data_IF_861745987407
#
_entry.id   IF_861745987407
#
_cell.length_a   1.000
_cell.length_b   1.000
_cell.length_c   1.000
_cell.angle_alpha   90.00
_cell.angle_beta   90.00
_cell.angle_gamma   90.00
#
_symmetry.space_group_name_H-M   'P 1'
#
loop_
_entity.id
_entity.type
_entity.pdbx_description
1 polymer ?
#
# COMPACT_ATOMS: atom_id res chain seq x y z
N UNK A 1 74.35 42.09 26.49
CA UNK A 1 73.48 42.51 26.04
C UNK A 1 72.38 42.17 25.65
N UNK A 2 71.80 41.36 25.85
CA UNK A 2 70.85 40.56 25.42
C UNK A 2 69.56 40.75 26.09
N UNK A 3 68.78 40.89 24.85
CA UNK A 3 67.40 41.31 24.53
C UNK A 3 66.70 39.88 24.02
N UNK A 4 66.53 39.09 25.34
CA UNK A 4 65.81 37.96 25.52
C UNK A 4 64.79 38.29 24.72
N UNK A 5 64.18 38.29 23.34
CA UNK A 5 62.98 38.13 22.55
C UNK A 5 62.30 37.00 22.85
N UNK A 6 61.90 36.79 24.07
CA UNK A 6 60.78 35.53 23.82
C UNK A 6 59.76 35.52 23.35
N UNK A 7 59.61 35.04 21.65
CA UNK A 7 58.25 35.22 21.08
C UNK A 7 57.17 34.68 22.30
N UNK A 8 56.34 35.32 22.28
CA UNK A 8 55.06 34.82 23.17
C UNK A 8 54.16 34.25 21.73
N UNK A 9 54.46 32.97 21.93
CA UNK A 9 53.49 32.08 21.34
C UNK A 9 52.40 32.42 22.16
N UNK A 10 51.13 33.07 21.39
CA UNK A 10 50.16 32.81 21.94
C UNK A 10 49.71 31.76 21.34
N UNK A 11 49.28 31.33 22.66
CA UNK A 11 48.61 29.93 22.03
C UNK A 11 47.09 30.48 21.92
N UNK A 12 46.55 30.53 20.40
CA UNK A 12 45.83 30.56 20.56
C UNK A 12 44.78 28.97 20.03
N UNK A 13 44.54 29.39 21.84
CA UNK A 13 43.79 27.83 22.18
C UNK A 13 42.28 28.24 21.02
N UNK A 14 42.36 28.12 19.96
CA UNK A 14 41.40 28.43 19.19
C UNK A 14 40.56 27.16 19.83
N UNK A 15 39.50 27.38 20.26
CA UNK A 15 38.01 27.07 20.55
C UNK A 15 37.74 27.00 19.55
N UNK A 16 38.06 26.00 18.49
CA UNK A 16 37.23 25.83 17.28
C UNK A 16 36.48 24.76 17.95
N UNK A 17 35.57 25.52 18.38
CA UNK A 17 34.15 25.11 18.58
C UNK A 17 33.85 24.21 17.40
N UNK A 18 34.37 22.86 17.33
CA UNK A 18 33.46 22.12 16.47
C UNK A 18 32.23 21.96 16.35
N UNK A 19 31.85 23.22 15.94
CA UNK A 19 30.38 22.92 15.47
C UNK A 19 29.91 21.87 14.53
N UNK A 20 30.10 20.69 15.14
CA UNK A 20 29.80 19.47 14.37
C UNK A 20 27.87 19.93 14.30
N UNK A 21 27.69 20.36 13.10
CA UNK A 21 26.30 20.41 12.63
C UNK A 21 26.29 19.22 12.18
N UNK A 22 25.37 18.87 13.70
CA UNK A 22 24.55 16.95 13.48
C UNK A 22 23.20 17.58 12.44
N UNK A 23 24.13 17.47 11.01
CA UNK A 23 23.07 16.84 10.34
C UNK A 23 22.83 15.59 10.53
N UNK A 24 22.00 15.11 11.07
CA UNK A 24 21.67 13.69 11.06
C UNK A 24 21.53 13.41 10.10
N UNK A 25 21.50 12.62 9.09
CA UNK A 25 20.88 12.18 8.18
C UNK A 25 19.14 12.47 8.33
N UNK A 26 18.74 13.21 7.79
CA UNK A 26 16.99 13.33 7.37
C UNK A 26 16.79 11.94 6.73
N UNK A 27 16.19 11.47 7.92
CA UNK A 27 15.63 10.10 8.11
C UNK A 27 14.39 10.29 7.34
N UNK A 28 14.59 10.44 5.32
CA UNK A 28 13.61 10.40 4.72
C UNK A 28 13.05 9.46 4.93
N UNK A 29 11.40 9.53 5.60
CA UNK A 29 11.09 8.06 6.27
C UNK A 29 10.43 8.06 4.70
N UNK A 30 11.02 6.72 4.28
CA UNK A 30 10.33 6.22 2.62
C UNK A 30 9.36 5.72 3.06
N UNK A 31 7.76 5.23 2.38
CA UNK A 31 7.12 4.77 2.74
C UNK A 31 7.38 3.42 2.76
N UNK A 32 7.36 2.49 3.91
CA UNK A 32 8.12 1.23 3.60
C UNK A 32 7.73 0.60 2.45
N UNK A 33 8.65 -0.05 1.68
CA UNK A 33 8.76 -0.68 0.29
C UNK A 33 7.28 -1.65 0.21
N UNK A 34 6.78 -2.16 1.59
CA UNK A 34 5.59 -3.13 1.91
C UNK A 34 4.59 -2.01 1.08
N UNK A 35 4.63 -0.83 1.67
CA UNK A 35 3.26 -0.10 1.89
C UNK A 35 2.82 0.48 0.00
N UNK A 36 3.71 0.50 -0.14
CA UNK A 36 4.12 0.64 -1.59
C UNK A 36 3.65 -0.39 -2.64
N UNK A 37 3.93 -1.45 -2.43
CA UNK A 37 3.72 -3.11 -3.27
C UNK A 37 2.33 -3.34 -2.33
N UNK A 38 1.55 -2.46 -1.44
CA UNK A 38 0.14 -3.26 -0.85
C UNK A 38 -0.86 -2.25 -2.10
N UNK A 39 -0.07 -0.82 -1.68
CA UNK A 39 -1.26 -0.09 -2.81
C UNK A 39 -1.10 -0.32 -3.81
N UNK A 40 -0.19 -1.05 -5.00
CA UNK A 40 -0.15 -1.12 -6.15
C UNK A 40 -1.03 -2.38 -6.51
N UNK A 41 -1.08 -3.56 -5.51
CA UNK A 41 -1.58 -4.89 -5.51
C UNK A 41 -3.14 -4.61 -5.94
N UNK A 42 -3.73 -3.80 -4.44
CA UNK A 42 -4.92 -3.43 -4.45
C UNK A 42 -5.76 -2.80 -5.55
N UNK A 43 -4.65 -1.72 -6.23
CA UNK A 43 -4.99 -0.84 -7.33
C UNK A 43 -5.15 -1.41 -8.70
N UNK A 44 -4.58 -2.70 -8.85
CA UNK A 44 -4.47 -3.17 -9.90
C UNK A 44 -5.50 -4.56 -9.45
N UNK A 45 -6.04 -5.32 -8.37
CA UNK A 45 -7.43 -5.69 -8.21
C UNK A 45 -8.84 -4.75 -8.53
N UNK A 46 -8.44 -4.17 -8.19
CA UNK A 46 -9.55 -2.57 -8.53
C UNK A 46 -9.84 -2.60 -10.03
N UNK A 47 -8.71 -2.07 -10.67
CA UNK A 47 -8.29 -2.36 -11.89
C UNK A 47 -9.35 -3.59 -12.85
N UNK A 48 -8.56 -4.40 -12.19
CA UNK A 48 -8.89 -5.77 -12.77
C UNK A 48 -10.34 -5.79 -12.49
N UNK A 49 -11.28 -5.96 -11.72
CA UNK A 49 -12.83 -5.65 -11.66
C UNK A 49 -13.46 -4.86 -12.34
N UNK A 50 -12.56 -3.99 -12.22
CA UNK A 50 -13.11 -2.69 -12.86
C UNK A 50 -13.54 -2.98 -14.67
N UNK A 51 -12.43 -3.87 -15.04
CA UNK A 51 -11.58 -4.04 -16.28
C UNK A 51 -12.86 -5.15 -17.33
N UNK A 52 -13.19 -5.92 -16.26
CA UNK A 52 -13.69 -7.50 -16.47
C UNK A 52 -14.60 -7.96 -17.24
N UNK A 53 -15.55 -6.67 -17.29
CA UNK A 53 -16.91 -6.56 -18.21
C UNK A 53 -17.81 -7.75 -17.32
N UNK A 54 -17.76 -8.49 -16.17
CA UNK A 54 -18.33 -9.35 -15.58
C UNK A 54 -19.18 -8.55 -14.69
N UNK A 55 -20.17 -9.66 -14.39
CA UNK A 55 -21.71 -9.03 -13.58
C UNK A 55 -20.92 -9.87 -12.56
N UNK A 56 -21.46 -8.91 -11.56
CA UNK A 56 -20.97 -9.01 -10.04
C UNK A 56 -22.44 -9.21 -9.09
N UNK A 57 -22.26 -10.17 -8.06
CA UNK A 57 -23.91 -10.18 -7.53
C UNK A 57 -23.57 -10.03 -5.94
N UNK A 58 -24.29 -9.14 -5.70
CA UNK A 58 -24.25 -8.29 -3.79
C UNK A 58 -25.33 -8.33 -3.34
N UNK A 59 -25.65 -9.45 -1.94
CA UNK A 59 -27.04 -10.22 -1.80
C UNK A 59 -28.28 -9.71 -2.51
N UNK A 60 -27.71 -10.67 -3.60
CA UNK A 60 -28.86 -11.67 -4.12
C UNK A 60 -29.10 -10.29 -5.89
N UNK A 61 -28.88 -8.96 -5.75
CA UNK A 61 -28.45 -8.06 -6.76
C UNK A 61 -27.20 -8.36 -7.80
N UNK A 62 -27.55 -7.96 -9.15
CA UNK A 62 -26.77 -7.95 -10.34
C UNK A 62 -26.05 -6.58 -10.21
N UNK A 63 -24.91 -6.28 -10.28
CA UNK A 63 -23.93 -4.97 -10.17
C UNK A 63 -22.80 -5.18 -11.75
N UNK A 64 -22.75 -3.78 -12.26
CA UNK A 64 -21.44 -3.63 -13.39
C UNK A 64 -20.53 -3.67 -12.57
N UNK A 65 -19.57 -4.36 -13.20
CA UNK A 65 -17.91 -4.11 -13.22
C UNK A 65 -17.68 -2.87 -11.91
N UNK A 66 -18.25 -1.52 -12.91
CA UNK A 66 -17.82 -0.19 -12.12
C UNK A 66 -18.15 -0.18 -10.70
N UNK A 67 -19.89 -0.66 -10.54
CA UNK A 67 -20.27 -0.43 -9.40
C UNK A 67 -19.84 -1.80 -8.05
N UNK A 68 -19.14 -2.22 -8.86
CA UNK A 68 -18.20 -3.59 -8.16
C UNK A 68 -17.13 -3.32 -7.35
N UNK A 69 -16.57 -2.65 -8.34
CA UNK A 69 -14.91 -1.98 -8.20
C UNK A 69 -15.40 -0.13 -7.01
N UNK A 70 -16.00 0.46 -7.29
CA UNK A 70 -16.41 1.29 -6.14
C UNK A 70 -16.70 1.09 -5.29
N UNK A 71 -17.87 -0.23 -4.97
CA UNK A 71 -17.94 -0.51 -3.38
C UNK A 71 -17.13 -1.51 -2.81
N UNK A 72 -16.07 -1.82 -3.29
CA UNK A 72 -14.67 -2.06 -2.96
C UNK A 72 -13.81 -1.48 -2.24
N UNK A 73 -13.70 -0.22 -2.98
CA UNK A 73 -12.90 0.87 -2.85
C UNK A 73 -13.63 1.43 -1.92
N UNK A 74 -15.07 1.61 -1.61
CA UNK A 74 -15.35 2.32 -0.42
C UNK A 74 -14.90 1.52 0.83
N UNK A 75 -15.42 -0.19 0.36
CA UNK A 75 -14.83 -0.71 1.84
C UNK A 75 -13.54 -0.68 1.90
N UNK A 76 -12.28 -0.59 1.14
CA UNK A 76 -11.14 -0.29 0.81
C UNK A 76 -10.48 1.41 1.93
N UNK A 77 -11.18 1.66 1.72
CA UNK A 77 -11.09 3.01 2.80
C UNK A 77 -12.05 3.12 3.91
N UNK A 78 -13.09 2.24 4.43
CA UNK A 78 -13.73 2.06 5.44
C UNK A 78 -12.43 1.16 6.40
N UNK A 79 -12.11 0.30 5.75
CA UNK A 79 -11.25 -0.72 6.52
C UNK A 79 -9.84 -0.74 6.77
N UNK A 80 -9.06 0.69 6.11
CA UNK A 80 -7.49 0.68 5.34
C UNK A 80 -6.97 0.60 6.51
N UNK A 81 -7.25 0.73 7.80
CA UNK A 81 -6.12 0.58 8.70
C UNK A 81 -6.05 -1.16 8.96
N UNK A 82 -7.08 -1.92 8.49
CA UNK A 82 -6.85 -3.10 9.19
C UNK A 82 -6.52 -3.83 8.05
N UNK A 83 -6.49 -3.38 6.90
CA UNK A 83 -6.20 -3.82 5.94
C UNK A 83 -4.09 -3.91 5.70
N UNK A 84 -3.75 -4.83 5.88
CA UNK A 84 -2.05 -4.83 5.76
C UNK A 84 -1.73 -6.03 4.28
N UNK A 85 -2.71 -6.44 3.93
CA UNK A 85 -1.63 -7.17 2.95
C UNK A 85 -3.26 -7.32 2.03
N UNK A 86 -2.66 -7.77 0.50
CA UNK A 86 -4.01 -7.84 -0.26
C UNK A 86 -5.15 -8.64 -0.17
N UNK A 87 -4.71 -9.94 0.29
CA UNK A 87 -5.28 -10.36 0.87
C UNK A 87 -6.70 -10.50 2.15
N UNK A 88 -5.89 -9.35 2.70
CA UNK A 88 -7.33 -8.81 3.81
C UNK A 88 -7.74 -7.83 3.03
N UNK A 89 -7.71 -7.03 1.93
CA UNK A 89 -8.21 -6.20 0.78
C UNK A 89 -9.27 -7.20 0.59
N UNK A 90 -8.88 -8.46 0.01
CA UNK A 90 -10.12 -9.20 -0.43
C UNK A 90 -10.92 -10.23 0.49
N UNK A 91 -10.26 -10.42 1.36
CA UNK A 91 -11.54 -10.52 2.62
C UNK A 91 -12.35 -9.81 3.10
N UNK A 92 -11.87 -8.01 3.45
CA UNK A 92 -12.66 -7.70 4.26
C UNK A 92 -13.72 -6.50 3.32
N UNK A 93 -12.86 -6.51 2.04
CA UNK A 93 -13.81 -5.59 0.49
C UNK A 93 -14.43 -6.57 -0.39
N UNK A 94 -13.88 -7.50 -0.88
CA UNK A 94 -14.74 -8.33 -1.82
C UNK A 94 -14.97 -9.54 -1.63
N UNK A 95 -15.40 -10.30 -0.28
CA UNK A 95 -16.01 -11.15 0.24
C UNK A 95 -17.17 -11.70 0.41
N UNK A 96 -17.88 -10.85 1.08
CA UNK A 96 -19.38 -10.62 1.75
C UNK A 96 -19.85 -9.48 2.47
N UNK A 97 -21.25 -9.44 2.58
CA UNK A 97 -21.61 -8.41 3.29
C UNK A 97 -21.67 -8.33 4.67
N UNK A 98 -20.94 -7.08 5.21
CA UNK A 98 -21.29 -7.09 6.60
C UNK A 98 -22.37 -7.30 7.42
N UNK A 99 -23.00 -6.85 6.64
CA UNK A 99 -24.57 -6.47 7.70
C UNK A 99 -25.23 -8.29 7.43
N UNK A 100 -25.48 -9.17 6.11
CA UNK A 100 -26.06 -10.17 6.20
C UNK A 100 -25.15 -11.74 5.80
N UNK A 101 -23.83 -11.00 5.53
CA UNK A 101 -23.28 -12.45 5.70
C UNK A 101 -23.10 -13.31 4.61
N UNK A 102 -23.97 -12.60 3.65
CA UNK A 102 -24.07 -13.26 2.33
C UNK A 102 -22.67 -12.73 1.10
N UNK A 103 -22.14 -13.93 0.49
CA UNK A 103 -20.94 -13.90 0.32
C UNK A 103 -21.10 -13.13 -1.46
N UNK A 104 -20.43 -12.54 -1.43
CA UNK A 104 -20.05 -11.91 -3.05
C UNK A 104 -19.97 -13.14 -4.27
N UNK A 105 -20.34 -12.82 -5.49
CA UNK A 105 -20.22 -13.62 -6.51
C UNK A 105 -19.44 -12.99 -7.97
N UNK A 106 -19.37 -13.43 -8.76
CA UNK A 106 -18.92 -13.07 -10.17
C UNK A 106 -19.65 -13.99 -10.84
N UNK A 107 -20.09 -13.90 -11.75
CA UNK A 107 -20.54 -13.99 -13.38
C UNK A 107 -19.47 -13.91 -14.25
N UNK A 108 -18.91 -14.94 -14.92
CA UNK A 108 -17.61 -15.01 -16.26
C UNK A 108 -18.57 -14.64 -17.00
N UNK A 109 -17.86 -14.45 -18.27
CA UNK A 109 -18.22 -14.57 -19.29
C UNK A 109 -18.82 -15.55 -20.13
N UNK A 110 -18.23 -16.49 -19.70
CA UNK A 110 -18.37 -18.34 -20.02
C UNK A 110 -20.02 -18.57 -19.67
N UNK A 111 -20.15 -17.64 -18.39
CA UNK A 111 -21.46 -18.03 -17.94
C UNK A 111 -20.95 -18.81 -16.35
N UNK A 112 -20.30 -19.08 -16.00
CA UNK A 112 -19.89 -19.62 -15.21
C UNK A 112 -20.04 -18.52 -13.85
N UNK A 113 -20.75 -19.25 -12.41
CA UNK A 113 -20.64 -18.33 -11.27
C UNK A 113 -19.46 -18.50 -10.34
N UNK A 114 -18.78 -18.07 -9.56
CA UNK A 114 -17.95 -18.57 -8.57
C UNK A 114 -18.14 -17.16 -7.51
N UNK A 115 -16.96 -17.52 -6.36
CA UNK A 115 -17.27 -16.86 -5.52
C UNK A 115 -16.11 -15.59 -6.00
N UNK A 116 -16.37 -14.22 -5.85
CA UNK A 116 -15.52 -12.77 -6.00
C UNK A 116 -14.08 -13.26 -5.28
N UNK A 117 -14.42 -13.82 -4.40
CA UNK A 117 -13.12 -14.18 -3.03
C UNK A 117 -11.93 -14.81 -3.71
N UNK A 118 -12.50 -16.17 -4.40
CA UNK A 118 -11.73 -17.28 -5.37
C UNK A 118 -11.20 -16.60 -6.47
N UNK A 119 -12.15 -15.48 -7.54
CA UNK A 119 -11.94 -15.10 -8.25
C UNK A 119 -10.33 -13.51 -8.07
N UNK A 120 -10.80 -13.24 -7.36
CA UNK A 120 -9.75 -12.36 -6.94
C UNK A 120 -8.19 -13.18 -6.47
N UNK A 121 -8.43 -14.19 -5.35
CA UNK A 121 -7.09 -14.84 -4.97
C UNK A 121 -6.51 -15.44 -6.41
N UNK A 122 -6.90 -15.90 -7.23
CA UNK A 122 -6.50 -16.53 -8.61
C UNK A 122 -5.88 -14.72 -9.19
N UNK A 123 -6.32 -13.82 -9.53
CA UNK A 123 -6.31 -12.72 -9.85
C UNK A 123 -5.02 -12.18 -9.35
N UNK A 124 -4.88 -12.26 -8.41
CA UNK A 124 -3.77 -11.56 -7.40
C UNK A 124 -2.12 -12.78 -7.12
N UNK A 125 -2.72 -13.91 -7.34
CA UNK A 125 -1.66 -14.16 -7.60
C UNK A 125 -0.99 -14.69 -9.16
N UNK A 126 -1.90 -14.36 -9.89
CA UNK A 126 -1.30 -13.87 -11.40
C UNK A 126 -0.30 -12.86 -11.40
N UNK A 127 -1.13 -11.85 -11.17
CA UNK A 127 -0.50 -10.41 -10.85
C UNK A 127 1.03 -10.49 -10.15
N UNK A 128 1.13 -11.34 -9.06
CA UNK A 128 2.54 -11.47 -8.72
C UNK A 128 3.66 -12.67 -9.39
N UNK A 129 2.89 -13.38 -10.25
CA UNK A 129 4.18 -14.25 -11.11
C UNK A 129 4.36 -13.37 -12.22
N UNK A 130 3.66 -12.58 -12.55
CA UNK A 130 4.32 -11.55 -13.14
C UNK A 130 5.00 -10.32 -12.94
N UNK A 131 5.28 -10.30 -12.09
CA UNK A 131 6.40 -9.13 -11.20
C UNK A 131 7.60 -9.58 -11.16
N UNK A 132 7.45 -11.11 -11.30
CA UNK A 132 9.02 -11.99 -10.70
C UNK A 132 9.55 -12.00 -11.97
#
# INVERSE_FOLDING_TARGET
MEIGNSPIVKKITGCILLFILLWGPAVLDEPAAGANNLSKSIQHLLAFVKNSECQFFRNDKAHTAGEAAAHMQRKYENFKDKIKTPEDFIRLAATKSLITGKLYYVKLKDGEKITSEAWLLQALETYRQNQR
#
